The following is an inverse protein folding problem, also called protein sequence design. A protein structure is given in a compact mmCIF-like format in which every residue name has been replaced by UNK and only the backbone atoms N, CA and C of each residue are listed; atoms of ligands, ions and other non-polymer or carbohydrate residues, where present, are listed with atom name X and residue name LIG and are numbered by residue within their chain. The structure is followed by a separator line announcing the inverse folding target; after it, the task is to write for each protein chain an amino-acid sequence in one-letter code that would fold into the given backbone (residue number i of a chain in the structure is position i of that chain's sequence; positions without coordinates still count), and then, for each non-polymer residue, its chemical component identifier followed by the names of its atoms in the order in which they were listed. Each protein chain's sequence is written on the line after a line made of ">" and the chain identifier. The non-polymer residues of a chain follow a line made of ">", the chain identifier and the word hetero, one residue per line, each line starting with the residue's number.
data_IF_728253212236
#
_entry.id   IF_728253212236
#
_cell.length_a   1.000
_cell.length_b   1.000
_cell.length_c   1.000
_cell.angle_alpha   90.00
_cell.angle_beta   90.00
_cell.angle_gamma   90.00
#
_symmetry.space_group_name_H-M   'P 1'
#
loop_
_entity.id
_entity.type
_entity.pdbx_description
1 polymer ?
#
# COMPACT_ATOMS: atom_id res chain seq x y z
N UNK A 1 0.06 -2.26 -0.40
CA UNK A 1 -0.10 -2.63 0.56
C UNK A 1 -0.32 -0.30 1.06
N UNK A 2 -1.21 -0.36 1.58
CA UNK A 2 -1.37 0.97 1.72
C UNK A 2 -1.25 1.32 3.53
N UNK A 3 -0.04 1.82 3.61
CA UNK A 3 -0.26 2.42 5.34
C UNK A 3 -1.44 3.56 5.48
N UNK A 4 -1.77 3.48 6.91
CA UNK A 4 -2.67 4.33 6.73
C UNK A 4 -2.15 4.84 8.36
N UNK A 5 -1.92 6.33 7.86
CA UNK A 5 -1.51 6.91 9.97
C UNK A 5 -2.29 7.95 10.51
N UNK A 6 -3.15 7.84 11.01
CA UNK A 6 -3.57 9.18 11.81
C UNK A 6 -3.06 10.02 12.10
N UNK A 7 -3.64 11.09 11.48
CA UNK A 7 -2.65 12.72 11.70
C UNK A 7 -2.98 12.95 13.18
N UNK A 8 -1.65 13.46 13.91
CA UNK A 8 -1.71 13.56 15.00
C UNK A 8 -0.08 13.01 15.37
N UNK A 9 0.30 12.14 14.97
CA UNK A 9 1.61 11.63 15.06
C UNK A 9 2.66 12.47 14.62
N UNK A 10 2.83 13.58 14.71
CA UNK A 10 3.90 14.32 14.21
C UNK A 10 5.21 13.11 14.64
N UNK A 11 6.50 13.36 13.73
CA UNK A 11 7.64 13.15 14.09
C UNK A 11 8.28 12.31 14.57
N UNK A 12 7.74 11.34 14.81
CA UNK A 12 8.47 10.25 14.36
C UNK A 12 8.86 9.64 12.96
N UNK A 13 10.09 9.52 12.18
CA UNK A 13 11.01 8.44 11.43
C UNK A 13 10.57 7.53 11.87
N UNK A 14 9.41 7.03 10.85
CA UNK A 14 9.49 5.56 10.88
C UNK A 14 10.84 4.89 9.96
N UNK A 15 11.56 3.69 11.20
CA UNK A 15 12.59 3.23 11.05
C UNK A 15 12.28 2.95 9.43
N UNK A 16 13.50 3.30 8.28
CA UNK A 16 13.38 2.64 7.16
C UNK A 16 13.85 1.61 7.13
N UNK A 17 12.61 0.78 6.66
CA UNK A 17 12.76 -0.63 5.80
C UNK A 17 13.22 -0.08 4.77
N UNK A 18 14.41 -0.82 4.28
CA UNK A 18 14.44 -0.69 2.26
C UNK A 18 13.04 -0.79 2.24
N UNK A 19 12.83 -0.12 1.15
CA UNK A 19 11.36 -0.38 -0.06
C UNK A 19 9.97 0.00 0.66
N UNK A 20 10.17 0.70 1.83
CA UNK A 20 8.78 1.15 2.26
C UNK A 20 8.33 2.54 2.14
N UNK A 21 7.38 3.27 1.69
CA UNK A 21 6.79 4.18 1.02
C UNK A 21 5.73 5.18 2.04
N UNK A 22 5.73 6.17 2.79
CA UNK A 22 4.83 6.76 3.81
C UNK A 22 4.48 8.26 3.16
N UNK A 23 3.34 8.55 3.05
CA UNK A 23 2.86 10.23 2.65
C UNK A 23 2.37 10.27 4.18
N UNK A 24 2.41 11.49 4.83
CA UNK A 24 1.97 11.97 6.10
C UNK A 24 0.78 12.87 5.43
N UNK A 25 -0.50 12.57 5.62
CA UNK A 25 -1.44 13.71 4.72
C UNK A 25 -2.20 13.92 5.88
N UNK A 26 -2.85 15.71 5.79
CA UNK A 26 -3.92 16.05 6.76
C UNK A 26 -5.64 15.45 6.50
N UNK A 27 -5.68 14.79 5.45
CA UNK A 27 -6.63 14.34 4.89
C UNK A 27 -6.73 12.58 4.45
N UNK A 28 -7.14 12.13 4.61
CA UNK A 28 -7.29 10.70 3.51
C UNK A 28 -7.17 10.77 2.21
N UNK A 29 -6.97 10.04 1.71
CA UNK A 29 -6.29 9.90 0.12
C UNK A 29 -7.86 9.87 0.07
N UNK A 30 -8.37 10.59 -1.37
CA UNK A 30 -9.55 10.29 -2.16
C UNK A 30 -9.82 8.79 -2.87
N UNK A 31 -10.62 8.20 -2.55
CA UNK A 31 -11.47 7.17 -3.47
C UNK A 31 -11.16 6.63 -4.66
N UNK A 32 -10.52 8.32 -5.69
CA UNK A 32 -10.57 8.05 -6.91
C UNK A 32 -8.30 7.88 -7.37
N UNK A 33 -8.07 7.70 -6.01
CA UNK A 33 -6.34 7.11 -5.91
C UNK A 33 -6.24 6.39 -6.88
N UNK A 34 -5.54 6.61 -7.95
CA UNK A 34 -5.11 5.01 -8.21
C UNK A 34 -3.55 4.58 -7.74
N UNK A 35 -3.85 3.10 -7.95
CA UNK A 35 -3.06 1.95 -7.44
C UNK A 35 -2.48 0.76 -8.58
N UNK A 36 -1.72 1.51 -9.18
CA UNK A 36 -1.00 0.57 -9.97
C UNK A 36 0.44 -0.59 -9.73
N UNK A 37 0.02 -1.71 -10.26
CA UNK A 37 1.41 -2.19 -10.15
C UNK A 37 1.98 -3.03 -11.21
N UNK A 38 3.24 -3.28 -11.41
CA UNK A 38 3.89 -4.08 -12.32
C UNK A 38 5.07 -4.97 -11.69
N UNK A 39 4.98 -6.27 -12.33
CA UNK A 39 5.83 -7.44 -12.03
C UNK A 39 6.91 -7.39 -13.12
N UNK A 40 8.02 -7.32 -12.57
CA UNK A 40 8.69 -7.36 -14.19
C UNK A 40 9.71 -8.59 -13.92
N UNK A 41 9.79 -9.34 -15.01
CA UNK A 41 10.45 -10.30 -14.99
C UNK A 41 11.54 -10.20 -16.15
N UNK A 42 12.88 -10.84 -16.40
CA UNK A 42 14.06 -10.55 -17.23
C UNK A 42 14.06 -8.85 -17.82
N UNK A 43 13.37 -7.98 -17.25
CA UNK A 43 13.02 -6.67 -17.79
C UNK A 43 12.27 -6.56 -18.23
N UNK A 44 10.96 -7.54 -18.29
CA UNK A 44 9.98 -7.29 -19.15
C UNK A 44 8.98 -7.61 -18.13
N UNK A 45 7.33 -6.61 -18.67
CA UNK A 45 6.57 -7.05 -17.91
C UNK A 45 5.94 -8.25 -17.73
N UNK A 46 5.60 -9.35 -16.82
CA UNK A 46 4.89 -10.06 -16.42
C UNK A 46 3.75 -10.16 -16.20
N UNK A 47 3.47 -8.60 -15.20
CA UNK A 47 1.81 -8.92 -14.66
C UNK A 47 1.96 -7.21 -14.77
N UNK A 48 0.98 -6.68 -14.95
CA UNK A 48 0.75 -5.19 -14.43
C UNK A 48 -0.91 -5.11 -14.76
N UNK A 49 -1.12 -4.48 -13.41
CA UNK A 49 -2.47 -4.03 -13.41
C UNK A 49 -2.72 -2.61 -12.55
N UNK A 50 -4.22 -2.21 -12.50
CA UNK A 50 -4.28 -0.64 -12.22
C UNK A 50 -5.66 -1.00 -11.19
N UNK A 51 -5.96 0.23 -10.53
CA UNK A 51 -6.87 -0.40 -9.46
C UNK A 51 -7.27 1.08 -8.50
N UNK A 52 -8.19 1.78 -8.29
CA UNK A 52 -8.42 2.23 -7.09
C UNK A 52 -8.92 2.20 -5.85
N UNK A 53 -9.08 3.20 -4.58
CA UNK A 53 -9.01 3.12 -3.19
C UNK A 53 -10.32 2.62 -3.42
N UNK A 54 -11.30 3.17 -4.14
CA UNK A 54 -12.93 3.09 -4.65
C UNK A 54 -13.05 1.19 -4.56
N UNK A 55 -12.22 0.70 -5.28
CA UNK A 55 -12.41 -1.23 -5.28
C UNK A 55 -11.66 -1.84 -4.35
N UNK A 56 -11.64 -1.20 -2.95
CA UNK A 56 -11.34 -1.79 -1.86
C UNK A 56 -12.81 -2.34 -1.52
N UNK A 57 -12.82 -3.39 -1.00
CA UNK A 57 -14.15 -4.16 -0.64
C UNK A 57 -14.55 -3.09 1.04
N UNK A 58 -13.90 -2.86 1.62
CA UNK A 58 -13.88 -2.07 2.75
C UNK A 58 -13.32 -0.60 2.22
N UNK A 59 -13.90 0.72 3.10
CA UNK A 59 -13.74 1.74 2.69
C UNK A 59 -12.39 2.09 4.28
N UNK A 60 -11.33 2.78 3.72
CA UNK A 60 -10.47 2.56 4.62
C UNK A 60 -10.82 3.66 5.77
N UNK A 61 -11.57 4.38 5.64
CA UNK A 61 -12.09 5.07 7.20
C UNK A 61 -12.90 4.10 8.19
N UNK A 62 -13.32 3.14 7.97
CA UNK A 62 -14.26 2.17 8.48
C UNK A 62 -13.42 1.49 9.35
N UNK A 63 -12.20 1.16 8.32
CA UNK A 63 -11.51 0.32 8.80
C UNK A 63 -10.66 0.51 10.33
N UNK A 64 -10.09 1.78 10.02
CA UNK A 64 -9.56 2.82 11.11
C UNK A 64 -10.81 2.53 12.30
N UNK A 65 -11.82 3.27 12.14
CA UNK A 65 -12.89 3.07 13.14
C UNK A 65 -13.28 1.58 13.97
N UNK A 66 -13.13 0.54 13.13
CA UNK A 66 -13.12 -0.57 13.82
C UNK A 66 -11.65 -0.89 14.11
N UNK A 67 -10.19 -0.18 14.06
CA UNK A 67 -9.70 -0.91 14.43
C UNK A 67 -9.47 0.03 15.77
N UNK A 68 -9.78 1.37 16.15
CA UNK A 68 -9.61 2.05 17.03
C UNK A 68 -10.87 1.94 18.17
N UNK A 69 -11.76 1.22 17.91
CA UNK A 69 -13.44 0.86 18.72
C UNK A 69 -13.07 0.79 20.20
N UNK A 70 -11.90 -0.04 20.39
CA UNK A 70 -11.39 -0.52 21.50
C UNK A 70 -9.95 -0.56 21.77
N UNK A 71 -8.94 -0.26 20.71
CA UNK A 71 -7.79 0.04 21.37
C UNK A 71 -7.21 1.12 20.99
N UNK A 72 -6.22 1.57 21.54
CA UNK A 72 -4.89 3.22 21.92
C UNK A 72 -3.81 2.24 20.80
N UNK A 73 -3.37 3.48 20.31
CA UNK A 73 -2.37 3.06 19.51
C UNK A 73 -1.48 4.31 20.10
N UNK A 74 -1.02 4.88 21.16
CA UNK A 74 -0.15 6.34 21.08
C UNK A 74 0.66 6.23 20.33
N UNK A 75 1.79 5.80 19.31
CA UNK A 75 2.63 5.66 18.87
C UNK A 75 2.52 5.52 17.53
N UNK A 76 1.17 5.31 17.21
CA UNK A 76 0.74 4.89 15.38
C UNK A 76 0.63 3.61 15.59
N UNK A 77 -0.15 3.36 14.24
CA UNK A 77 -0.02 1.81 13.80
C UNK A 77 -0.08 1.66 12.24
N UNK A 78 0.28 0.38 11.80
CA UNK A 78 0.06 0.24 10.05
C UNK A 78 -0.92 -0.59 10.31
N UNK A 79 -1.94 -0.18 9.73
CA UNK A 79 -3.21 -0.93 9.14
C UNK A 79 -2.74 -1.83 7.64
N UNK A 80 -3.46 -2.87 7.30
CA UNK A 80 -3.24 -3.70 6.25
C UNK A 80 -4.61 -3.67 5.91
N UNK A 81 -4.84 -2.99 4.47
CA UNK A 81 -6.45 -2.70 4.14
C UNK A 81 -7.05 -3.79 3.57
N UNK A 82 -5.66 -4.71 2.62
CA UNK A 82 -6.11 -5.49 1.73
C UNK A 82 -5.80 -4.95 0.20
N UNK A 83 -6.43 -5.32 -0.73
CA UNK A 83 -5.96 -5.04 -2.08
C UNK A 83 -7.80 -5.54 -3.01
N UNK A 84 -7.36 -4.40 -4.33
CA UNK A 84 -8.05 -4.35 -4.93
C UNK A 84 -7.67 -4.88 -6.35
N UNK A 85 -6.63 -5.69 -6.48
CA UNK A 85 -5.79 -6.18 -7.76
C UNK A 85 -5.27 -6.86 -6.71
N UNK A 86 -4.90 -8.25 -7.29
CA UNK A 86 -4.57 -9.69 -7.41
C UNK A 86 -3.95 -10.43 -8.20
N UNK A 87 -2.49 -10.71 -8.86
CA UNK A 87 -2.13 -11.62 -10.15
C UNK A 87 -3.68 -12.93 -10.17
N UNK A 88 -3.07 -12.94 -11.50
CA UNK A 88 -3.96 -14.64 -11.69
C UNK A 88 -3.55 -15.45 -11.25
N UNK A 89 -4.58 -16.76 -10.54
CA UNK A 89 -3.97 -17.97 -9.52
C UNK A 89 -3.00 -18.69 -10.11
N UNK A 90 -2.51 -18.46 -11.47
CA UNK A 90 -1.71 -19.27 -12.19
C UNK A 90 -0.11 -18.46 -12.59
N UNK A 91 -0.76 -17.36 -11.87
CA UNK A 91 0.95 -16.02 -11.93
C UNK A 91 1.41 -16.70 -10.40
N UNK A 92 2.75 -16.91 -10.33
CA UNK A 92 3.57 -17.36 -9.28
C UNK A 92 4.84 -16.45 -9.35
N UNK A 93 5.44 -15.72 -8.26
CA UNK A 93 5.99 -15.28 -8.05
C UNK A 93 7.75 -15.80 -8.44
N UNK A 94 8.40 -15.77 -9.08
CA UNK A 94 9.86 -16.10 -9.24
C UNK A 94 11.08 -14.72 -8.67
N UNK A 95 12.23 -15.94 -8.53
CA UNK A 95 13.60 -15.20 -7.60
C UNK A 95 13.91 -14.11 -8.56
N UNK A 96 14.47 -13.10 -8.52
CA UNK A 96 14.73 -11.97 -9.45
C UNK A 96 13.37 -10.96 -9.82
N UNK A 97 12.23 -11.58 -9.79
CA UNK A 97 11.36 -10.83 -10.34
C UNK A 97 11.03 -9.22 -9.49
N UNK A 98 11.01 -8.29 -10.10
CA UNK A 98 10.74 -7.11 -9.19
C UNK A 98 9.55 -6.39 -9.59
N UNK A 99 8.51 -5.92 -8.18
CA UNK A 99 7.57 -5.81 -8.35
C UNK A 99 7.67 -4.33 -7.60
N UNK A 100 6.59 -3.56 -8.69
CA UNK A 100 6.75 -2.24 -8.39
C UNK A 100 4.97 -1.65 -8.26
N UNK A 101 5.47 -0.81 -7.31
CA UNK A 101 4.00 -0.06 -6.86
C UNK A 101 3.66 1.09 -6.77
N UNK A 102 3.18 1.76 -7.50
CA UNK A 102 2.83 3.45 -7.83
C UNK A 102 1.94 3.80 -7.50
N UNK A 103 1.56 4.66 -6.23
CA UNK A 103 0.54 5.34 -5.87
C UNK A 103 0.81 7.03 -5.68
N UNK A 104 0.19 7.58 -7.21
CA UNK A 104 0.92 8.86 -7.46
C UNK A 104 1.23 9.92 -6.54
N UNK A 105 0.10 9.85 -5.15
CA UNK A 105 0.84 10.94 -4.06
C UNK A 105 1.49 10.62 -3.14
N UNK A 106 1.94 9.26 -3.01
CA UNK A 106 2.86 8.39 -1.87
C UNK A 106 4.40 8.29 -2.90
N UNK A 107 4.29 8.12 -4.21
CA UNK A 107 5.49 7.74 -4.90
C UNK A 107 5.18 6.41 -5.56
N UNK A 108 6.70 5.87 -5.81
CA UNK A 108 6.86 4.12 -6.39
C UNK A 108 7.34 3.41 -5.15
N UNK A 109 7.16 2.07 -5.15
CA UNK A 109 7.87 1.30 -3.94
C UNK A 109 8.15 0.22 -4.92
N UNK A 110 9.87 -0.15 -5.11
CA UNK A 110 9.97 -1.17 -5.73
C UNK A 110 10.50 -1.84 -4.93
N UNK A 111 10.54 -3.72 -4.71
CA UNK A 111 10.88 -4.70 -4.16
C UNK A 111 11.34 -5.80 -5.33
N UNK A 112 12.58 -6.69 -5.04
CA UNK A 112 12.86 -7.56 -5.51
C UNK A 112 12.51 -8.70 -4.64
N UNK A 113 12.30 -9.81 -5.38
CA UNK A 113 12.29 -11.14 -4.64
C UNK A 113 13.84 -12.00 -4.97
N UNK A 114 13.30 -12.70 -3.51
CA UNK A 114 14.60 -12.85 -3.43
C UNK A 114 14.81 -14.72 -3.30
#
# INVERSE_FOLDING_TARGET
>A
MLGYRRAGLQGRRATRAPGRRTLVAQSPLPPTTEISIEILRNQAVAFAGQTTLAELKREPQSLVDYLFRDNAFPQGCFLMTGTGIVPPSDFTLASADRIRITIPPIGTLENEVG
#
